data_IF_260569948436
#
_entry.id   IF_260569948436
#
_cell.length_a   1.000
_cell.length_b   1.000
_cell.length_c   1.000
_cell.angle_alpha   90.00
_cell.angle_beta   90.00
_cell.angle_gamma   90.00
#
_symmetry.space_group_name_H-M   'P 1'
#
loop_
_entity.id
_entity.type
_entity.pdbx_description
1 polymer ?
#
# COMPACT_ATOMS: atom_id res chain seq x y z
N UNK A 1 17.32 -7.67 16.37
CA UNK A 1 15.99 -6.48 16.58
C UNK A 1 16.49 -5.78 14.86
N UNK A 2 17.70 -5.00 14.84
CA UNK A 2 18.25 -3.93 13.86
C UNK A 2 17.81 -5.03 12.65
N UNK A 3 18.71 -6.08 12.19
CA UNK A 3 18.52 -6.30 10.85
C UNK A 3 16.87 -6.81 10.55
N UNK A 4 15.90 -7.26 11.18
CA UNK A 4 14.48 -6.60 10.73
C UNK A 4 14.11 -5.86 10.74
N UNK A 5 14.12 -4.80 10.83
CA UNK A 5 14.02 -3.53 10.41
C UNK A 5 14.39 -3.19 8.87
N UNK A 6 15.52 -3.10 9.21
CA UNK A 6 16.04 -2.96 7.55
C UNK A 6 15.62 -3.86 6.58
N UNK A 7 15.22 -5.25 6.35
CA UNK A 7 14.55 -6.32 5.75
C UNK A 7 13.36 -5.81 5.25
N UNK A 8 12.54 -5.43 6.60
CA UNK A 8 11.29 -4.91 6.24
C UNK A 8 10.57 -3.64 5.77
N UNK A 9 12.05 -2.67 5.77
CA UNK A 9 12.10 -1.48 5.39
C UNK A 9 12.33 -1.40 3.21
N UNK A 10 13.14 -2.63 3.26
CA UNK A 10 13.43 -2.92 1.45
C UNK A 10 11.85 -3.36 1.45
N UNK A 11 11.59 -3.97 1.87
CA UNK A 11 10.02 -4.54 1.52
C UNK A 11 9.16 -3.67 1.29
N UNK A 12 9.21 -2.46 2.36
CA UNK A 12 8.08 -1.61 2.05
C UNK A 12 8.53 -0.39 0.73
N UNK A 13 9.34 -0.21 0.95
CA UNK A 13 10.06 0.46 0.32
C UNK A 13 9.16 0.85 -1.43
N UNK A 14 9.27 -0.53 -2.16
CA UNK A 14 8.66 -0.59 -3.38
C UNK A 14 7.22 -0.53 -3.32
N UNK A 15 6.88 -0.65 -2.21
CA UNK A 15 5.31 -1.13 -1.98
C UNK A 15 4.36 0.22 -1.70
N UNK A 16 5.75 1.32 -1.15
CA UNK A 16 5.02 2.78 -0.72
C UNK A 16 4.92 3.38 -1.47
N UNK A 17 5.74 3.47 -2.66
CA UNK A 17 5.54 3.97 -3.80
C UNK A 17 4.50 3.73 -4.50
N UNK A 18 4.25 3.05 -4.96
CA UNK A 18 2.68 2.33 -5.58
C UNK A 18 1.63 3.02 -4.59
N UNK A 19 2.02 2.96 -3.26
CA UNK A 19 0.51 2.88 -2.09
C UNK A 19 0.24 4.38 -2.31
N UNK A 20 1.55 5.57 -2.07
CA UNK A 20 1.55 7.03 -2.35
C UNK A 20 0.83 7.38 -3.45
N UNK A 21 1.35 7.07 -4.91
CA UNK A 21 0.61 7.31 -6.18
C UNK A 21 -0.92 6.65 -6.18
N UNK A 22 -1.00 5.45 -5.81
CA UNK A 22 -2.66 5.08 -5.69
C UNK A 22 -3.08 6.20 -4.69
N UNK A 23 -2.54 6.45 -3.38
CA UNK A 23 -3.32 8.15 -3.07
C UNK A 23 -3.62 9.13 -3.54
N UNK A 24 -2.17 9.57 -4.05
CA UNK A 24 -2.02 10.76 -4.53
C UNK A 24 -3.55 11.00 -5.79
N UNK A 25 -3.77 9.73 -6.90
CA UNK A 25 -4.70 9.81 -7.72
C UNK A 25 -5.81 9.74 -7.01
N UNK A 26 -6.35 8.82 -6.18
CA UNK A 26 -7.47 9.24 -5.80
C UNK A 26 -7.89 10.20 -5.31
N UNK A 27 -7.12 11.03 -4.55
CA UNK A 27 -7.16 12.45 -3.85
C UNK A 27 -6.92 13.45 -4.92
N UNK A 28 -7.20 13.18 -6.36
CA UNK A 28 -6.62 14.17 -7.35
C UNK A 28 -7.90 14.17 -7.86
N UNK A 29 -8.71 13.17 -8.43
CA UNK A 29 -9.59 12.60 -9.02
C UNK A 29 -10.85 13.23 -8.04
N UNK A 30 -11.00 12.84 -6.29
CA UNK A 30 -11.88 14.02 -5.90
C UNK A 30 -11.86 14.98 -6.00
N UNK A 31 -10.54 15.53 -5.85
CA UNK A 31 -10.54 17.30 -5.39
C UNK A 31 -10.84 18.14 -7.36
N UNK A 32 -10.95 17.13 -8.20
CA UNK A 32 -11.07 17.01 -9.57
C UNK A 32 -13.01 17.17 -9.71
N UNK A 33 -13.56 16.82 -8.80
CA UNK A 33 -14.55 16.49 -8.70
C UNK A 33 -14.94 15.21 -9.92
N UNK A 34 -14.47 14.19 -10.14
CA UNK A 34 -14.40 13.25 -10.98
C UNK A 34 -15.09 12.05 -9.79
N UNK A 35 -15.02 11.61 -9.05
CA UNK A 35 -15.08 10.94 -7.72
C UNK A 35 -15.54 11.05 -6.60
N UNK A 36 -16.74 10.44 -5.92
CA UNK A 36 -16.85 11.05 -4.50
C UNK A 36 -16.02 10.14 -3.91
N UNK A 37 -16.48 10.58 -2.54
CA UNK A 37 -15.55 10.31 -1.06
C UNK A 37 -15.48 8.66 -1.01
N UNK A 38 -17.10 8.27 -1.29
CA UNK A 38 -16.91 6.73 -1.26
C UNK A 38 -16.60 6.23 -2.29
N UNK A 39 -16.50 6.53 -3.71
CA UNK A 39 -15.90 5.89 -4.50
C UNK A 39 -14.22 6.03 -4.69
N UNK A 40 -13.81 7.06 -3.71
CA UNK A 40 -12.24 7.51 -3.67
C UNK A 40 -11.71 5.69 -2.59
N UNK A 41 -12.61 6.01 -1.99
CA UNK A 41 -12.13 4.43 -0.89
C UNK A 41 -11.93 3.29 -1.47
N UNK A 42 -13.29 2.74 -2.39
CA UNK A 42 -13.16 1.67 -3.39
C UNK A 42 -12.02 1.55 -3.84
N UNK A 43 -11.70 2.61 -4.60
CA UNK A 43 -10.75 2.69 -5.76
C UNK A 43 -9.35 2.69 -4.80
N UNK A 44 -9.04 2.81 -3.35
CA UNK A 44 -8.22 3.03 -3.40
C UNK A 44 -7.90 1.26 -2.44
N UNK A 45 -9.08 0.65 -1.91
CA UNK A 45 -9.28 -0.82 -1.98
C UNK A 45 -8.41 -1.32 -3.07
N UNK A 46 -8.98 -1.58 -3.71
CA UNK A 46 -8.97 -1.66 -5.56
C UNK A 46 -7.40 -1.46 -5.96
N UNK A 47 -6.97 -0.97 -5.09
CA UNK A 47 -5.17 -0.38 -5.68
C UNK A 47 -4.69 -1.59 -5.15
N UNK A 48 -4.76 -1.88 -4.04
CA UNK A 48 -4.05 -2.67 -2.73
C UNK A 48 -4.16 -4.06 -3.73
N UNK A 49 -5.08 -4.19 -4.12
CA UNK A 49 -5.52 -5.60 -4.92
C UNK A 49 -4.64 -5.75 -6.24
N UNK A 50 -4.64 -4.70 -6.73
CA UNK A 50 -3.89 -4.79 -7.80
C UNK A 50 -2.41 -4.36 -7.71
N UNK A 51 -1.77 -3.65 -6.45
CA UNK A 51 -0.15 -3.78 -5.89
C UNK A 51 0.07 -4.93 -5.74
N UNK A 52 -0.76 -5.85 -4.79
CA UNK A 52 -0.35 -7.39 -4.80
C UNK A 52 -0.19 -8.24 -6.16
N UNK A 53 -1.46 -7.96 -6.92
CA UNK A 53 -1.37 -8.50 -7.93
C UNK A 53 0.09 -8.30 -9.01
N UNK A 54 0.49 -6.89 -8.96
CA UNK A 54 1.58 -6.85 -9.80
C UNK A 54 2.87 -7.18 -8.84
N UNK A 55 3.15 -7.04 -7.60
CA UNK A 55 3.94 -8.06 -7.01
C UNK A 55 4.24 -9.42 -7.05
N UNK A 56 3.01 -10.11 -7.11
CA UNK A 56 2.90 -11.29 -7.26
C UNK A 56 3.80 -11.77 -8.59
N UNK A 57 3.06 -11.44 -9.81
CA UNK A 57 3.48 -11.27 -11.04
C UNK A 57 5.02 -10.72 -11.65
N UNK A 58 4.96 -10.08 -11.29
CA UNK A 58 6.59 -9.10 -11.45
C UNK A 58 7.45 -9.48 -10.15
N UNK A 59 7.36 -9.71 -9.54
CA UNK A 59 8.41 -9.89 -8.13
C UNK A 59 8.69 -11.63 -7.51
N UNK A 60 8.49 -12.09 -8.17
CA UNK A 60 8.70 -13.58 -8.55
C UNK A 60 8.25 -13.90 -7.07
N UNK A 61 7.04 -13.90 -6.40
CA UNK A 61 6.84 -13.97 -5.38
C UNK A 61 7.11 -15.27 -4.71
N UNK A 62 7.61 -16.38 -5.05
CA UNK A 62 8.30 -17.21 -4.27
C UNK A 62 9.72 -17.15 -3.95
N UNK A 63 10.66 -16.05 -4.66
CA UNK A 63 11.87 -15.52 -3.94
C UNK A 63 11.96 -15.00 -3.15
N UNK A 64 10.57 -13.66 -3.21
CA UNK A 64 10.64 -13.31 -2.18
C UNK A 64 10.07 -13.69 -0.95
N UNK A 65 8.91 -14.37 -0.87
CA UNK A 65 8.33 -15.59 -0.27
C UNK A 65 9.78 -16.54 0.43
N UNK A 66 10.48 -16.84 0.29
CA UNK A 66 11.33 -18.08 0.95
C UNK A 66 12.57 -16.64 1.54
N UNK A 67 13.21 -15.80 0.99
CA UNK A 67 13.64 -14.76 2.14
C UNK A 67 12.93 -14.12 2.90
N UNK A 68 11.96 -13.67 3.08
CA UNK A 68 11.32 -13.12 4.33
C UNK A 68 11.12 -14.76 5.04
N UNK A 69 10.69 -15.80 4.42
CA UNK A 69 9.74 -16.47 5.38
C UNK A 69 11.46 -17.25 6.02
N UNK A 70 12.48 -17.28 5.44
CA UNK A 70 13.88 -18.16 5.88
C UNK A 70 14.16 -17.09 6.90
N UNK A 71 14.15 -15.51 7.01
CA UNK A 71 14.21 -14.69 8.02
C UNK A 71 13.36 -14.68 9.17
N UNK A 72 12.27 -15.91 9.34
CA UNK A 72 11.08 -15.87 10.22
C UNK A 72 9.97 -14.96 10.19
N UNK A 73 9.63 -13.92 8.96
CA UNK A 73 8.50 -13.38 9.01
C UNK A 73 7.56 -13.57 7.86
N UNK A 74 6.44 -13.51 8.40
CA UNK A 74 5.06 -13.86 7.81
C UNK A 74 4.78 -12.89 6.79
N UNK A 75 4.68 -12.50 5.16
CA UNK A 75 4.62 -11.83 4.27
C UNK A 75 3.19 -11.28 4.34
N UNK A 76 2.17 -12.38 4.92
CA UNK A 76 0.60 -11.81 5.11
C UNK A 76 0.58 -10.71 6.06
N UNK A 77 1.57 -11.23 6.95
CA UNK A 77 1.29 -9.42 7.84
C UNK A 77 2.36 -8.60 7.29
N UNK A 78 3.36 -8.99 6.76
CA UNK A 78 3.91 -7.65 6.44
C UNK A 78 3.24 -6.38 5.08
N UNK A 79 2.56 -7.36 4.29
CA UNK A 79 1.42 -6.59 3.59
C UNK A 79 0.23 -5.72 4.08
N UNK A 80 -0.27 -6.86 4.92
CA UNK A 80 -1.30 -6.26 6.00
C UNK A 80 -0.83 -5.02 6.95
N UNK A 81 0.03 -5.24 7.68
CA UNK A 81 0.69 -4.03 8.09
C UNK A 81 1.31 -2.74 7.43
N UNK A 82 1.76 -2.73 6.42
CA UNK A 82 1.93 -1.98 5.54
C UNK A 82 0.69 -1.08 4.86
N UNK A 83 -0.08 -2.23 4.82
CA UNK A 83 -1.45 -1.57 3.66
C UNK A 83 -2.47 -0.68 4.68
N UNK A 84 -2.45 -0.93 5.92
CA UNK A 84 -3.24 -0.72 7.10
C UNK A 84 -2.83 0.66 7.60
N UNK A 85 -0.95 0.90 7.44
CA UNK A 85 -0.38 2.14 7.76
C UNK A 85 -0.79 3.60 6.77
N UNK A 86 -1.02 2.69 5.46
CA UNK A 86 -0.97 3.22 4.45
C UNK A 86 -2.65 4.32 4.26
N UNK A 87 -3.12 2.92 4.51
CA UNK A 87 -4.87 3.68 4.74
C UNK A 87 -5.56 4.41 5.60
N UNK A 88 -4.65 4.13 6.82
CA UNK A 88 -4.63 5.43 8.22
C UNK A 88 -4.28 6.51 7.55
N UNK A 89 -2.81 6.92 6.72
CA UNK A 89 -2.64 8.25 5.97
C UNK A 89 -3.50 8.63 4.97
N UNK A 90 -4.04 7.48 4.32
CA UNK A 90 -4.89 7.86 3.01
C UNK A 90 -6.44 8.64 3.61
N UNK A 91 -7.00 8.14 4.63
CA UNK A 91 -8.12 8.67 5.33
C UNK A 91 -7.56 9.90 6.20
N UNK A 92 -6.69 10.29 6.91
CA UNK A 92 -6.16 11.72 7.06
C UNK A 92 -6.46 12.78 5.97
N UNK A 93 -5.46 11.96 4.99
CA UNK A 93 -5.46 12.93 3.82
C UNK A 93 -6.81 13.02 2.61
N UNK A 94 -7.63 12.28 2.97
CA UNK A 94 -9.17 12.46 2.55
C UNK A 94 -10.08 13.52 3.36
N UNK A 95 -9.62 12.98 4.65
CA UNK A 95 -10.07 14.01 5.49
C UNK A 95 -10.01 15.50 5.57
N UNK A 96 -8.48 15.74 5.41
CA UNK A 96 -7.98 17.33 5.05
C UNK A 96 -8.47 17.57 3.65
N UNK A 97 -8.66 16.85 2.51
CA UNK A 97 -8.97 17.07 1.41
C UNK A 97 -10.85 17.58 0.67
N UNK A 98 -11.65 17.36 2.12
CA UNK A 98 -12.87 16.94 2.20
C UNK A 98 -13.25 18.54 2.87
N UNK A 99 -12.39 18.87 3.50
CA UNK A 99 -12.94 19.85 4.69
C UNK A 99 -12.87 21.48 4.41
N UNK A 100 -13.41 21.50 2.87
CA UNK A 100 -13.26 22.73 2.04
C UNK A 100 -14.34 23.27 1.93
#
# INVERSE_FOLDING_TARGET
>A
MIYSLKITWYFYKAIMVWCIIASLACIYYLCSRQLNVPFAIICKLASYAAILGVQYLNFNATKTYFYFRNAGFNINRLYLYAFSLDFVAFIILLSLSTIR
#
